data_IF_045537668759
#
_entry.id   IF_045537668759
#
_cell.length_a   1.000
_cell.length_b   1.000
_cell.length_c   1.000
_cell.angle_alpha   90.00
_cell.angle_beta   90.00
_cell.angle_gamma   90.00
#
_symmetry.space_group_name_H-M   'P 1'
#
loop_
_entity.id
_entity.type
_entity.pdbx_description
1 polymer ?
#
# COMPACT_ATOMS: atom_id res chain seq x y z
N UNK A 1 42.37 30.51 22.61
CA UNK A 1 42.89 29.31 21.50
C UNK A 1 42.75 27.93 22.01
N UNK A 2 41.54 27.36 21.98
CA UNK A 2 41.62 25.95 22.04
C UNK A 2 40.82 24.82 20.81
N UNK A 3 41.04 24.11 20.17
CA UNK A 3 40.42 23.09 19.58
C UNK A 3 39.42 22.00 20.15
N UNK A 4 38.26 22.40 19.33
CA UNK A 4 36.99 21.20 19.52
C UNK A 4 37.29 20.62 18.40
N UNK A 5 38.14 19.26 19.03
CA UNK A 5 38.12 17.55 18.05
C UNK A 5 36.74 17.71 17.61
N UNK A 6 36.38 17.33 16.22
CA UNK A 6 35.29 16.61 16.01
C UNK A 6 35.40 15.34 15.90
N UNK A 7 34.22 14.47 16.32
CA UNK A 7 33.96 13.25 16.23
C UNK A 7 33.24 13.05 14.88
N UNK A 8 33.94 12.06 14.26
CA UNK A 8 33.23 12.03 13.28
C UNK A 8 32.11 10.71 13.29
N UNK A 9 31.29 10.67 13.19
CA UNK A 9 30.53 9.37 12.82
C UNK A 9 30.56 8.75 11.83
N UNK A 10 31.08 7.37 11.70
CA UNK A 10 31.37 6.77 10.66
C UNK A 10 29.95 6.23 10.08
N UNK A 11 29.96 6.99 8.60
CA UNK A 11 29.10 6.26 7.93
C UNK A 11 28.87 4.55 7.46
N UNK A 12 28.05 3.58 8.10
CA UNK A 12 28.38 2.54 8.26
C UNK A 12 27.74 2.42 6.36
N UNK A 13 28.84 1.83 5.56
CA UNK A 13 28.57 1.45 4.42
C UNK A 13 27.33 0.25 4.34
N UNK A 14 26.83 0.18 3.19
CA UNK A 14 25.75 -0.82 3.17
C UNK A 14 26.07 -2.07 2.11
N UNK A 15 28.37 -2.06 2.43
CA UNK A 15 28.50 -3.33 1.42
C UNK A 15 28.55 -4.48 2.31
N UNK A 16 28.28 -4.48 3.55
CA UNK A 16 28.46 -5.91 4.26
C UNK A 16 27.36 -6.21 4.75
N UNK A 17 26.37 -6.98 3.93
CA UNK A 17 25.66 -7.90 4.07
C UNK A 17 25.53 -8.75 3.67
N UNK A 18 26.21 -10.17 4.05
CA UNK A 18 26.21 -11.52 3.70
C UNK A 18 25.64 -11.68 2.05
N UNK A 19 26.12 -11.99 0.71
CA UNK A 19 25.44 -11.86 -0.30
C UNK A 19 24.98 -13.73 -0.51
N UNK A 20 25.07 -14.80 1.15
CA UNK A 20 24.53 -15.76 1.08
C UNK A 20 24.02 -16.80 2.02
N UNK A 21 22.63 -15.49 2.30
CA UNK A 21 21.68 -16.21 3.12
C UNK A 21 20.66 -16.34 1.84
N UNK A 22 20.66 -17.89 2.50
CA UNK A 22 19.84 -18.98 1.51
C UNK A 22 18.31 -17.91 1.91
N UNK A 23 17.65 -17.29 0.66
CA UNK A 23 16.41 -16.79 0.63
C UNK A 23 15.17 -17.01 1.91
N UNK A 24 15.05 -16.48 2.29
CA UNK A 24 13.80 -16.58 4.53
C UNK A 24 12.67 -17.55 3.43
N UNK A 25 12.31 -19.01 4.04
CA UNK A 25 11.14 -19.45 3.83
C UNK A 25 10.16 -19.36 4.00
N UNK A 26 9.31 -18.80 3.19
CA UNK A 26 7.65 -18.54 3.45
C UNK A 26 7.26 -19.64 4.00
N UNK A 27 6.55 -19.16 5.71
CA UNK A 27 5.68 -19.78 6.41
C UNK A 27 4.61 -20.57 5.83
N UNK A 28 4.30 -21.66 6.34
CA UNK A 28 3.17 -22.92 5.98
C UNK A 28 2.29 -22.40 4.93
N UNK A 29 1.15 -20.93 5.94
CA UNK A 29 -0.18 -20.43 4.73
C UNK A 29 0.73 -19.91 3.40
N UNK A 30 1.75 -19.37 3.53
CA UNK A 30 2.41 -18.62 2.54
C UNK A 30 2.67 -19.80 1.50
N UNK A 31 2.83 -21.02 2.06
CA UNK A 31 3.54 -22.28 0.59
C UNK A 31 2.31 -23.02 0.06
N UNK A 32 1.35 -22.57 1.37
CA UNK A 32 -0.16 -22.88 0.68
C UNK A 32 -0.67 -22.48 -0.24
N UNK A 33 -0.56 -21.38 -0.25
CA UNK A 33 -1.36 -20.23 -1.60
C UNK A 33 -0.61 -20.16 -2.24
N UNK A 34 1.24 -20.39 -2.35
CA UNK A 34 1.84 -20.24 -4.00
C UNK A 34 1.59 -21.59 -4.41
N UNK A 35 1.56 -22.97 -3.63
CA UNK A 35 0.76 -24.15 -4.25
C UNK A 35 -0.24 -24.09 -4.71
N UNK A 36 -1.35 -23.45 -4.06
CA UNK A 36 -2.61 -23.30 -4.85
C UNK A 36 -2.47 -22.28 -6.51
N UNK A 37 -1.75 -21.12 -6.38
CA UNK A 37 -1.41 -19.95 -7.41
C UNK A 37 -1.09 -21.18 -8.84
N UNK A 38 0.03 -21.86 -8.56
CA UNK A 38 0.72 -22.71 -9.24
C UNK A 38 -0.24 -23.93 -9.65
N UNK A 39 -0.72 -24.19 -9.09
CA UNK A 39 -2.00 -25.65 -9.45
C UNK A 39 -2.50 -24.95 -10.18
N UNK A 40 -3.82 -23.30 -10.40
CA UNK A 40 -4.20 -22.78 -10.85
C UNK A 40 -3.84 -22.65 -11.79
N UNK A 41 -2.59 -21.37 -12.52
CA UNK A 41 -2.23 -21.58 -13.35
C UNK A 41 -1.21 -22.76 -14.74
N UNK A 42 -1.18 -23.80 -14.31
CA UNK A 42 -1.65 -25.25 -14.69
C UNK A 42 -2.25 -25.35 -15.15
N UNK A 43 -3.38 -25.27 -14.03
CA UNK A 43 -5.24 -25.93 -14.95
C UNK A 43 -5.20 -24.75 -16.01
N UNK A 44 -5.01 -23.38 -15.71
CA UNK A 44 -4.99 -22.59 -16.95
C UNK A 44 -3.80 -22.96 -18.08
N UNK A 45 -3.21 -23.49 -18.51
CA UNK A 45 -2.41 -23.98 -19.66
C UNK A 45 -2.87 -25.04 -19.92
N UNK A 46 -3.25 -25.68 -18.84
CA UNK A 46 -3.70 -27.05 -19.70
C UNK A 46 -5.36 -27.00 -20.57
N UNK A 47 -5.64 -26.31 -19.72
CA UNK A 47 -7.43 -25.99 -20.60
C UNK A 47 -6.82 -25.05 -21.58
N UNK A 48 -6.04 -24.27 -22.29
CA UNK A 48 -5.95 -23.32 -22.80
C UNK A 48 -5.12 -24.13 -24.38
N UNK A 49 -4.51 -25.45 -23.78
CA UNK A 49 -3.86 -26.21 -24.87
C UNK A 49 -5.61 -27.16 -25.52
N UNK A 50 -6.37 -26.62 -26.05
CA UNK A 50 -7.40 -27.21 -26.49
C UNK A 50 -8.10 -26.45 -27.64
N UNK A 51 -7.35 -24.79 -27.97
CA UNK A 51 -8.14 -24.49 -29.15
C UNK A 51 -7.19 -23.21 -29.68
N UNK A 52 -6.61 -23.83 -30.46
CA UNK A 52 -5.55 -22.33 -31.42
C UNK A 52 -5.90 -23.02 -32.98
N UNK A 53 -6.98 -22.44 -33.06
CA UNK A 53 -6.90 -22.06 -34.63
C UNK A 53 -6.90 -20.54 -35.11
N UNK A 54 -5.70 -20.39 -35.45
CA UNK A 54 -5.37 -19.33 -35.81
C UNK A 54 -5.87 -18.56 -36.69
N UNK A 55 -7.07 -17.55 -36.27
CA UNK A 55 -7.84 -16.69 -37.27
C UNK A 55 -8.36 -15.30 -36.83
N UNK A 56 -7.78 -14.40 -37.16
CA UNK A 56 -8.39 -13.01 -36.90
C UNK A 56 -7.24 -12.33 -35.51
N UNK A 57 -6.52 -11.48 -36.40
CA UNK A 57 -5.48 -10.60 -35.10
C UNK A 57 -5.97 -9.21 -35.56
N UNK A 58 -6.29 -8.85 -34.67
CA UNK A 58 -7.34 -7.53 -34.51
C UNK A 58 -5.70 -6.82 -34.69
N UNK A 59 -5.99 -5.36 -35.69
CA UNK A 59 -5.23 -4.16 -35.92
C UNK A 59 -4.01 -3.30 -35.00
N UNK A 60 -4.82 -3.72 -33.67
CA UNK A 60 -4.51 -2.76 -32.28
C UNK A 60 -4.27 -3.15 -30.97
N UNK A 61 -2.95 -3.06 -30.51
CA UNK A 61 -2.08 -3.10 -29.50
C UNK A 61 -2.77 -2.40 -28.21
N UNK A 62 -2.98 -1.23 -28.61
CA UNK A 62 -3.95 -0.75 -27.63
C UNK A 62 -5.63 -0.91 -26.87
N UNK A 63 -6.10 -1.60 -28.26
CA UNK A 63 -7.32 -1.95 -27.71
C UNK A 63 -7.78 -4.04 -26.75
N UNK A 64 -6.07 -4.13 -27.11
CA UNK A 64 -5.69 -5.47 -26.68
C UNK A 64 -5.60 -5.29 -24.96
N UNK A 65 -4.79 -4.20 -24.99
CA UNK A 65 -4.26 -3.79 -23.51
C UNK A 65 -5.32 -3.26 -22.59
N UNK A 66 -6.32 -2.52 -23.23
CA UNK A 66 -7.39 -1.87 -22.77
C UNK A 66 -8.70 -3.28 -22.19
N UNK A 67 -9.05 -3.94 -23.22
CA UNK A 67 -9.72 -5.59 -22.62
C UNK A 67 -8.67 -6.37 -21.34
N UNK A 68 -7.87 -6.09 -21.60
CA UNK A 68 -6.81 -7.19 -20.75
C UNK A 68 -6.67 -6.09 -19.09
N UNK A 69 -6.74 -4.71 -19.35
CA UNK A 69 -7.05 -4.07 -18.14
C UNK A 69 -8.63 -4.23 -17.59
N UNK A 70 -9.58 -4.44 -18.42
CA UNK A 70 -10.96 -4.65 -17.67
C UNK A 70 -11.23 -5.65 -17.23
N UNK A 71 -10.02 -6.99 -17.90
CA UNK A 71 -10.39 -8.13 -17.18
C UNK A 71 -9.73 -8.13 -15.96
N UNK A 72 -8.78 -7.97 -15.73
CA UNK A 72 -7.46 -7.35 -14.84
C UNK A 72 -8.49 -7.07 -13.57
N UNK A 73 -8.82 -5.72 -13.52
CA UNK A 73 -9.58 -4.86 -12.66
C UNK A 73 -10.69 -5.64 -12.17
N UNK A 74 -11.74 -6.11 -13.18
CA UNK A 74 -12.77 -7.43 -12.67
C UNK A 74 -12.53 -8.13 -11.59
N UNK A 75 -11.18 -9.13 -11.55
CA UNK A 75 -10.35 -10.00 -11.23
C UNK A 75 -10.05 -9.03 -10.15
N UNK A 76 -9.44 -8.65 -9.99
CA UNK A 76 -8.89 -8.11 -9.10
C UNK A 76 -9.17 -7.38 -8.10
N UNK A 77 -10.33 -6.15 -7.98
CA UNK A 77 -11.70 -5.51 -7.54
C UNK A 77 -12.75 -6.86 -6.81
N UNK A 78 -12.37 -8.15 -6.68
CA UNK A 78 -12.87 -8.77 -6.40
C UNK A 78 -12.08 -9.26 -4.84
N UNK A 79 -12.89 -9.19 -3.70
CA UNK A 79 -12.65 -9.89 -2.09
C UNK A 79 -11.74 -11.14 -2.03
N UNK A 80 -10.63 -11.66 -2.24
CA UNK A 80 -10.22 -12.66 -1.93
C UNK A 80 -11.05 -13.77 -1.16
N UNK A 81 -11.76 -13.66 -0.55
CA UNK A 81 -12.96 -14.39 0.25
C UNK A 81 -14.00 -14.30 0.09
N UNK A 82 -15.01 -14.87 -0.08
CA UNK A 82 -16.14 -14.56 0.31
C UNK A 82 -17.06 -13.50 1.72
N UNK A 83 -17.61 -12.31 1.23
CA UNK A 83 -17.62 -11.38 2.40
C UNK A 83 -17.90 -11.63 3.63
N UNK A 84 -18.16 -12.90 3.87
CA UNK A 84 -19.04 -13.41 5.23
C UNK A 84 -17.59 -14.05 5.64
N UNK A 85 -16.86 -14.20 5.22
CA UNK A 85 -15.46 -15.23 5.90
C UNK A 85 -14.31 -13.68 5.85
N UNK A 86 -14.65 -12.41 5.00
CA UNK A 86 -13.47 -12.01 4.40
C UNK A 86 -14.40 -10.23 5.80
N UNK A 87 -15.23 -10.14 5.86
CA UNK A 87 -15.47 -8.59 6.77
C UNK A 87 -15.83 -9.42 8.19
N UNK A 88 -16.11 -8.08 9.44
CA UNK A 88 -16.52 -8.25 10.23
C UNK A 88 -17.30 -7.46 10.72
N UNK A 89 -18.41 -7.71 11.08
CA UNK A 89 -19.20 -6.91 11.31
C UNK A 89 -18.87 -5.37 11.99
N UNK A 90 -19.52 -4.49 11.51
CA UNK A 90 -19.54 -2.79 11.56
C UNK A 90 -20.82 -1.90 11.74
N UNK A 91 -20.88 -0.95 12.06
CA UNK A 91 -22.58 -0.06 12.38
C UNK A 91 -23.40 0.12 10.96
N UNK A 92 -22.20 0.51 10.16
CA UNK A 92 -22.60 1.01 8.87
C UNK A 92 -21.32 0.94 7.70
N UNK A 93 -21.88 0.53 6.95
CA UNK A 93 -20.78 0.89 5.58
C UNK A 93 -22.02 1.69 4.62
N UNK A 94 -21.64 2.84 4.14
CA UNK A 94 -21.77 4.06 3.04
C UNK A 94 -21.53 4.46 2.01
N UNK A 95 -21.52 3.60 0.42
CA UNK A 95 -20.92 4.72 -0.55
C UNK A 95 -21.44 5.83 -0.40
N UNK A 96 -20.49 6.70 -0.90
CA UNK A 96 -20.67 8.16 -1.02
C UNK A 96 -19.91 9.19 -2.83
N UNK A 97 -20.56 9.84 -3.12
CA UNK A 97 -19.75 10.83 -3.95
C UNK A 97 -19.24 11.83 -3.28
N UNK A 98 -17.71 11.91 -3.18
CA UNK A 98 -16.79 13.07 -2.71
C UNK A 98 -16.22 13.51 -4.09
N UNK A 99 -15.88 15.54 -3.97
CA UNK A 99 -14.82 15.39 -4.26
C UNK A 99 -13.39 14.69 -4.73
N UNK A 100 -13.44 14.86 -5.76
CA UNK A 100 -11.97 14.51 -6.47
C UNK A 100 -11.39 15.62 -7.11
N UNK A 101 -10.22 15.22 -7.65
CA UNK A 101 -9.13 16.37 -8.09
C UNK A 101 -9.62 16.55 -9.98
N UNK A 102 -10.33 15.71 -10.36
CA UNK A 102 -11.09 16.06 -11.55
C UNK A 102 -12.60 15.36 -11.87
N UNK A 103 -13.13 15.99 -10.82
CA UNK A 103 -14.62 15.76 -10.85
C UNK A 103 -14.77 14.93 -9.33
N UNK A 104 -16.01 14.42 -9.52
CA UNK A 104 -17.03 13.67 -8.49
C UNK A 104 -16.07 11.90 -8.54
N UNK A 105 -15.50 11.80 -6.98
CA UNK A 105 -14.80 10.33 -6.78
C UNK A 105 -15.94 9.44 -5.38
N UNK A 106 -15.93 8.21 -6.42
CA UNK A 106 -16.72 7.26 -5.30
C UNK A 106 -15.79 6.80 -4.07
N UNK A 107 -16.71 6.59 -3.14
CA UNK A 107 -15.91 6.21 -1.94
C UNK A 107 -16.38 5.65 -1.21
N UNK A 108 -16.12 4.80 0.00
CA UNK A 108 -16.85 3.88 0.84
C UNK A 108 -16.77 4.29 2.15
N UNK A 109 -17.43 4.68 2.84
CA UNK A 109 -17.45 4.76 4.60
C UNK A 109 -17.77 3.91 5.23
N UNK A 110 -16.71 3.30 6.32
CA UNK A 110 -16.94 2.17 7.06
C UNK A 110 -17.14 2.96 8.62
N UNK A 111 -17.89 2.97 9.17
CA UNK A 111 -18.17 3.58 10.40
C UNK A 111 -18.49 2.49 11.62
N UNK A 112 -17.78 1.98 12.55
CA UNK A 112 -17.38 1.10 13.64
C UNK A 112 -18.72 1.64 14.84
N UNK A 113 -19.03 0.76 15.59
CA UNK A 113 -19.61 0.90 16.64
C UNK A 113 -19.14 1.75 17.73
N UNK A 114 -19.85 1.96 18.56
CA UNK A 114 -19.26 2.83 19.40
C UNK A 114 -18.71 4.33 19.37
N UNK A 115 -18.34 5.22 19.93
CA UNK A 115 -17.77 6.43 19.93
C UNK A 115 -16.53 6.29 18.83
N UNK A 116 -16.85 7.12 17.95
CA UNK A 116 -16.05 7.42 17.08
C UNK A 116 -14.89 8.59 17.13
N UNK A 117 -13.82 8.64 17.35
CA UNK A 117 -13.09 9.67 17.95
C UNK A 117 -11.93 10.11 16.41
N UNK A 118 -11.66 9.68 15.63
CA UNK A 118 -11.12 10.36 14.33
C UNK A 118 -11.40 9.00 13.32
N UNK A 119 -10.81 9.82 12.36
CA UNK A 119 -11.01 9.01 10.90
C UNK A 119 -9.99 8.81 10.05
N UNK A 120 -9.56 7.97 9.84
CA UNK A 120 -8.40 6.91 8.62
C UNK A 120 -8.99 6.90 7.35
N UNK A 121 -7.92 7.90 6.49
CA UNK A 121 -8.20 7.86 4.60
C UNK A 121 -7.51 6.43 4.65
N UNK A 122 -7.77 5.08 3.95
CA UNK A 122 -7.10 4.11 3.27
C UNK A 122 -7.15 4.21 2.24
N UNK A 123 -5.84 3.77 1.46
CA UNK A 123 -5.42 4.09 0.37
C UNK A 123 -5.27 2.57 -0.33
N UNK A 124 -6.06 1.94 -1.55
CA UNK A 124 -5.89 0.13 -1.47
C UNK A 124 -4.41 0.19 -2.60
N UNK A 125 -3.81 -0.71 -1.99
CA UNK A 125 -2.60 -1.53 -3.66
C UNK A 125 -3.30 -1.83 -4.76
N UNK A 126 -2.71 -2.35 -5.21
CA UNK A 126 -2.47 -2.96 -6.60
C UNK A 126 -1.80 -2.42 -8.10
N UNK A 127 -0.55 -1.41 -7.22
CA UNK A 127 0.49 -0.85 -8.50
C UNK A 127 -0.18 0.45 -9.21
N UNK A 128 -1.11 0.71 -8.42
CA UNK A 128 -1.88 1.97 -9.27
C UNK A 128 -2.44 1.93 -10.50
N UNK A 129 -3.27 0.53 -10.84
CA UNK A 129 -3.19 0.35 -11.62
C UNK A 129 -4.61 -1.07 -11.84
N UNK A 130 -5.14 -1.31 -10.86
CA UNK A 130 -5.63 -2.26 -10.35
C UNK A 130 -6.28 -2.56 -8.49
N UNK A 131 -7.22 -2.83 -8.46
CA UNK A 131 -7.80 -3.03 -7.18
C UNK A 131 -9.23 -1.70 -6.68
N UNK A 132 -9.60 -1.79 -5.92
CA UNK A 132 -10.67 -1.05 -5.66
C UNK A 132 -11.44 -1.12 -4.35
N UNK A 133 -12.85 -0.93 -4.41
CA UNK A 133 -13.65 -0.11 -2.81
C UNK A 133 -13.78 -1.70 -2.79
N UNK A 134 -13.69 -2.84 -3.18
CA UNK A 134 -14.44 -4.40 -3.39
C UNK A 134 -13.68 -5.05 -2.42
N UNK A 135 -12.02 -5.43 -3.19
CA UNK A 135 -10.92 -5.52 -2.99
C UNK A 135 -10.43 -5.59 -1.52
N UNK A 136 -10.38 -4.15 -1.20
CA UNK A 136 -10.31 -3.80 0.15
C UNK A 136 -11.39 -3.33 1.16
N UNK A 137 -12.47 -3.84 1.12
CA UNK A 137 -13.89 -3.67 1.82
C UNK A 137 -13.11 -4.63 3.54
N UNK A 138 -12.84 -6.02 3.53
CA UNK A 138 -12.90 -6.66 4.27
C UNK A 138 -11.74 -5.84 4.97
N UNK A 139 -10.85 -5.62 4.44
CA UNK A 139 -9.28 -5.05 5.35
C UNK A 139 -10.10 -3.47 6.09
N UNK A 140 -10.91 -2.85 5.39
CA UNK A 140 -11.47 -1.22 6.14
C UNK A 140 -12.64 -2.22 7.05
N UNK A 141 -13.09 -2.93 6.97
CA UNK A 141 -13.71 -3.10 7.84
C UNK A 141 -13.46 -3.65 9.34
N UNK A 142 -12.00 -4.61 9.36
CA UNK A 142 -11.44 -4.69 10.38
C UNK A 142 -10.25 -3.72 10.73
N UNK A 143 -9.99 -2.42 9.91
CA UNK A 143 -9.32 -1.65 10.85
C UNK A 143 -10.55 -0.17 11.24
N UNK A 144 -11.55 -0.60 10.75
CA UNK A 144 -12.42 0.66 11.67
C UNK A 144 -12.83 -0.11 12.92
N UNK A 145 -13.23 -1.53 12.98
CA UNK A 145 -13.33 -2.05 14.43
C UNK A 145 -12.30 -2.23 15.29
N UNK A 146 -10.84 -2.40 14.76
CA UNK A 146 -9.76 -2.71 15.83
C UNK A 146 -9.17 -0.80 15.99
N UNK A 147 -9.13 0.32 15.27
CA UNK A 147 -9.04 1.43 15.58
C UNK A 147 -10.06 2.34 16.21
N UNK A 148 -11.76 2.01 15.96
CA UNK A 148 -12.62 2.70 16.61
C UNK A 148 -13.11 4.21 16.12
N UNK A 149 -12.26 4.33 14.34
CA UNK A 149 -12.40 5.01 13.38
C UNK A 149 -12.75 4.89 12.71
N UNK A 150 -13.73 5.74 11.82
CA UNK A 150 -14.31 6.21 10.37
C UNK A 150 -13.36 6.13 9.66
N UNK A 151 -13.15 5.22 8.60
CA UNK A 151 -12.53 4.52 7.36
C UNK A 151 -13.59 5.09 6.35
N UNK A 152 -12.69 5.68 5.70
CA UNK A 152 -12.81 6.36 4.39
C UNK A 152 -11.66 5.40 3.12
N UNK A 153 -11.93 4.82 2.47
CA UNK A 153 -11.55 4.09 1.33
C UNK A 153 -12.10 4.53 -0.32
N UNK A 154 -11.40 5.88 -0.89
CA UNK A 154 -11.86 6.05 -2.08
C UNK A 154 -11.49 5.31 -3.06
N UNK A 155 -12.03 5.48 -4.52
CA UNK A 155 -11.89 5.15 -5.91
C UNK A 155 -11.22 5.48 -6.78
N UNK A 156 -9.74 5.84 -6.26
CA UNK A 156 -8.99 7.23 -6.71
C UNK A 156 -8.88 6.50 -8.40
N UNK A 157 -8.42 7.31 -9.26
CA UNK A 157 -8.08 7.36 -10.53
C UNK A 157 -7.17 6.14 -10.65
N UNK A 158 -7.10 5.49 -11.71
CA UNK A 158 -6.18 4.20 -11.82
C UNK A 158 -5.11 4.38 -13.53
N UNK A 159 -4.08 4.21 -13.12
CA UNK A 159 -3.03 4.27 -14.52
C UNK A 159 -3.72 2.60 -15.34
N UNK A 160 -3.44 3.00 -16.75
CA UNK A 160 -2.48 3.73 -17.21
C UNK A 160 -3.43 5.23 -17.92
N UNK A 161 -4.99 4.81 -17.64
CA UNK A 161 -6.15 6.12 -18.28
C UNK A 161 -5.62 7.46 -17.54
N UNK A 162 -4.93 7.05 -16.39
CA UNK A 162 -4.81 8.55 -15.18
C UNK A 162 -3.50 8.51 -14.44
N UNK A 163 -2.00 8.57 -15.38
CA UNK A 163 -0.98 8.33 -14.68
C UNK A 163 -0.48 9.08 -13.09
N UNK A 164 0.77 8.95 -13.47
CA UNK A 164 1.15 9.53 -11.93
C UNK A 164 1.28 11.60 -12.55
N UNK A 165 0.54 12.67 -11.90
CA UNK A 165 0.44 12.17 -10.35
C UNK A 165 -1.44 12.04 -9.69
N UNK A 166 -2.23 11.44 -10.62
CA UNK A 166 -3.55 11.35 -10.62
C UNK A 166 -4.34 10.89 -9.56
N UNK A 167 -3.72 9.76 -9.20
CA UNK A 167 -4.02 9.35 -8.09
C UNK A 167 -3.60 9.72 -6.74
N UNK A 168 -2.68 10.67 -6.36
CA UNK A 168 -2.08 11.45 -5.17
C UNK A 168 -2.93 12.10 -5.31
N UNK A 169 -3.09 13.28 -6.56
CA UNK A 169 -3.88 14.40 -6.41
C UNK A 169 -5.70 13.99 -5.62
N UNK A 170 -6.00 12.76 -6.03
CA UNK A 170 -7.50 11.95 -5.86
C UNK A 170 -7.16 11.67 -4.48
N UNK A 171 -6.34 10.81 -3.57
CA UNK A 171 -5.84 10.96 -2.76
C UNK A 171 -5.82 11.99 -1.77
N UNK A 172 -5.30 13.25 -2.19
CA UNK A 172 -5.39 14.46 -1.58
C UNK A 172 -6.39 15.14 -1.30
N UNK A 173 -7.41 14.96 -2.27
CA UNK A 173 -9.08 16.05 -1.97
C UNK A 173 -9.58 14.64 -1.34
N UNK A 174 -9.44 13.50 -0.88
CA UNK A 174 -10.17 12.49 -0.14
C UNK A 174 -9.80 13.01 1.13
N UNK A 175 -8.72 13.42 1.43
CA UNK A 175 -7.91 13.45 2.60
C UNK A 175 -8.63 14.87 3.34
N UNK A 176 -8.58 15.84 2.20
CA UNK A 176 -9.42 17.26 2.67
C UNK A 176 -10.54 16.80 2.86
N UNK A 177 -11.34 16.01 2.10
CA UNK A 177 -13.02 16.47 2.43
C UNK A 177 -12.63 14.85 3.89
N UNK A 178 -11.94 14.14 3.66
CA UNK A 178 -12.27 13.23 5.23
C UNK A 178 -11.97 14.34 6.19
N UNK A 179 -10.90 15.26 6.37
CA UNK A 179 -10.56 16.47 7.57
C UNK A 179 -12.10 16.89 8.11
N UNK A 180 -12.76 17.80 6.93
CA UNK A 180 -13.63 18.26 7.08
C UNK A 180 -14.94 17.57 7.57
N UNK A 181 -15.24 16.52 7.27
CA UNK A 181 -16.10 15.52 8.09
C UNK A 181 -15.39 14.79 9.21
N UNK A 182 -14.15 14.91 9.55
CA UNK A 182 -13.75 14.27 11.04
C UNK A 182 -14.06 15.43 12.09
N UNK A 183 -13.78 16.97 11.28
CA UNK A 183 -14.10 17.73 12.28
C UNK A 183 -15.60 18.28 12.60
N UNK A 184 -16.18 17.88 11.74
CA UNK A 184 -17.80 18.06 12.00
C UNK A 184 -18.49 17.10 13.09
N UNK A 185 -18.09 15.46 12.69
CA UNK A 185 -18.47 14.26 13.53
C UNK A 185 -17.80 13.21 14.55
N UNK A 186 -16.24 13.66 14.06
CA UNK A 186 -15.68 12.68 14.64
C UNK A 186 -14.25 12.98 15.95
N UNK A 187 -14.51 14.42 16.19
CA UNK A 187 -13.26 14.94 16.87
C UNK A 187 -12.01 15.74 16.01
N UNK A 188 -12.19 16.02 14.57
CA UNK A 188 -11.13 16.72 13.83
C UNK A 188 -9.67 16.01 13.65
N UNK A 189 -9.64 14.77 13.96
CA UNK A 189 -7.93 14.13 13.89
C UNK A 189 -8.37 13.18 12.69
N UNK A 190 -7.43 13.02 11.43
CA UNK A 190 -7.27 12.14 10.51
C UNK A 190 -5.98 11.20 10.17
N UNK A 191 -5.93 10.19 10.21
CA UNK A 191 -4.59 9.65 9.82
C UNK A 191 -4.89 8.79 8.49
N UNK A 192 -3.72 8.47 7.77
CA UNK A 192 -3.81 7.67 6.63
C UNK A 192 -3.06 6.39 6.75
N UNK A 193 -3.34 5.56 6.19
CA UNK A 193 -2.32 4.56 5.66
C UNK A 193 -2.44 3.46 4.52
N UNK A 194 -2.01 2.89 4.02
CA UNK A 194 -2.34 1.77 2.60
C UNK A 194 -1.35 1.09 2.46
N UNK A 195 -1.64 0.12 1.46
CA UNK A 195 -0.71 -0.89 1.58
C UNK A 195 0.24 -1.26 0.32
N UNK A 196 1.10 -1.47 -0.14
CA UNK A 196 2.00 -1.62 -1.68
C UNK A 196 1.61 0.00 -2.33
N UNK A 197 0.92 0.52 -3.00
CA UNK A 197 0.68 1.49 -4.38
C UNK A 197 0.29 2.44 -2.78
N UNK A 198 -1.08 1.72 -2.28
CA UNK A 198 -1.76 2.94 -1.03
C UNK A 198 -1.08 3.15 -0.30
N UNK A 199 0.21 2.35 -0.16
CA UNK A 199 0.90 2.74 1.65
C UNK A 199 2.41 3.84 0.69
N UNK A 200 2.63 3.78 -0.46
CA UNK A 200 3.35 5.13 -0.97
C UNK A 200 2.65 5.74 -0.88
N UNK A 201 1.33 6.32 -1.56
CA UNK A 201 0.53 7.39 -1.33
C UNK A 201 0.20 8.01 0.16
N UNK A 202 -0.37 6.89 1.26
CA UNK A 202 -0.01 7.69 2.22
C UNK A 202 1.13 8.11 2.58
N UNK A 203 2.47 7.69 2.50
CA UNK A 203 3.65 7.96 2.66
C UNK A 203 3.88 9.56 2.28
N UNK A 204 3.34 10.18 0.83
CA UNK A 204 3.15 11.15 0.01
C UNK A 204 2.37 11.90 0.63
N UNK A 205 1.46 11.74 0.95
CA UNK A 205 0.48 12.51 1.80
C UNK A 205 0.77 12.81 3.03
N UNK A 206 1.68 12.18 4.20
CA UNK A 206 2.38 12.56 5.07
C UNK A 206 2.76 13.90 4.70
N UNK A 207 4.08 13.83 3.70
CA UNK A 207 4.88 15.03 3.45
C UNK A 207 4.37 15.72 2.94
N UNK A 208 2.86 15.56 2.33
CA UNK A 208 2.46 17.10 1.49
C UNK A 208 1.88 17.78 3.02
N UNK A 209 0.97 17.29 3.67
CA UNK A 209 0.69 17.57 4.85
C UNK A 209 1.52 18.44 5.82
N UNK A 210 2.97 17.57 5.80
CA UNK A 210 3.62 18.79 6.63
C UNK A 210 4.40 19.98 5.61
N UNK A 211 4.29 20.14 4.26
CA UNK A 211 4.43 21.02 3.38
C UNK A 211 3.39 21.86 3.53
N UNK A 212 2.47 21.54 4.13
CA UNK A 212 1.86 22.87 4.09
C UNK A 212 0.36 22.62 2.82
N UNK A 213 0.12 21.79 2.06
CA UNK A 213 -0.57 21.35 0.44
C UNK A 213 -1.51 20.38 0.94
N UNK A 214 -1.97 20.67 2.65
CA UNK A 214 -3.20 19.34 2.29
C UNK A 214 -3.16 19.24 3.91
N UNK A 215 -4.16 18.56 4.68
CA UNK A 215 -4.19 18.38 6.02
C UNK A 215 -3.17 17.20 6.85
N UNK A 216 -2.36 18.10 7.57
CA UNK A 216 -1.91 17.33 8.55
C UNK A 216 -2.15 16.02 9.15
N UNK A 217 -1.83 14.60 8.77
CA UNK A 217 -2.50 13.52 9.51
C UNK A 217 -1.84 13.20 10.76
N UNK A 218 -2.53 13.06 11.72
CA UNK A 218 -1.98 12.33 13.50
C UNK A 218 -1.09 11.17 13.29
N UNK A 219 -1.10 10.52 12.26
CA UNK A 219 -0.19 9.32 12.31
C UNK A 219 -0.36 9.08 10.61
N UNK A 220 0.66 8.31 10.12
CA UNK A 220 1.01 6.97 8.84
C UNK A 220 1.36 5.80 9.34
N UNK A 221 0.04 4.93 8.27
CA UNK A 221 0.35 3.59 8.78
C UNK A 221 0.92 2.76 7.51
N UNK A 222 1.80 2.55 6.85
CA UNK A 222 2.04 2.04 6.14
C UNK A 222 2.82 0.04 6.22
N UNK A 223 1.69 -0.71 5.26
CA UNK A 223 2.06 -1.59 5.16
C UNK A 223 2.55 -2.05 3.70
N UNK A 224 3.69 -2.73 3.88
CA UNK A 224 5.00 -2.94 2.45
C UNK A 224 4.99 -2.50 1.55
N UNK A 225 4.85 -0.80 2.26
CA UNK A 225 5.03 -0.04 0.83
C UNK A 225 5.91 0.59 -0.32
N UNK A 226 5.51 0.51 -1.21
CA UNK A 226 6.23 1.24 -2.14
C UNK A 226 6.92 2.78 -2.20
N UNK A 227 8.18 2.51 -1.95
CA UNK A 227 8.71 3.71 -1.43
C UNK A 227 10.19 4.74 -2.62
N UNK A 228 10.88 3.60 -2.99
CA UNK A 228 11.74 4.50 -3.78
C UNK A 228 11.60 4.49 -5.35
N UNK A 229 11.26 4.01 -5.96
CA UNK A 229 10.67 4.53 -7.12
C UNK A 229 11.80 3.08 -8.00
N UNK A 230 13.35 3.81 -9.01
CA UNK A 230 13.82 2.84 -9.27
C UNK A 230 14.95 2.35 -8.48
N UNK A 231 15.17 2.94 -7.34
CA UNK A 231 16.31 2.45 -6.51
C UNK A 231 16.24 0.53 -6.45
N UNK A 232 17.55 0.49 -6.33
CA UNK A 232 17.18 -1.19 -6.38
C UNK A 232 17.48 -1.31 -4.87
N UNK A 233 17.15 -2.78 -4.04
CA UNK A 233 17.68 -3.14 -2.95
C UNK A 233 17.60 -4.53 -3.28
N UNK A 234 18.27 -5.30 -2.14
CA UNK A 234 18.83 -6.53 -2.44
C UNK A 234 17.73 -7.84 -2.57
N UNK A 235 16.77 -7.42 -1.54
CA UNK A 235 14.84 -7.95 -1.31
C UNK A 235 14.61 -8.08 -3.19
N UNK A 236 14.97 -7.12 -4.09
CA UNK A 236 14.28 -7.21 -5.20
C UNK A 236 15.03 -8.14 -5.79
N UNK A 237 16.44 -8.54 -6.08
CA UNK A 237 17.07 -9.56 -6.51
C UNK A 237 16.74 -11.16 -5.10
N UNK A 238 16.81 -10.81 -4.60
CA UNK A 238 16.12 -12.22 -3.70
C UNK A 238 15.16 -12.67 -3.46
N UNK A 239 14.18 -12.11 -3.68
CA UNK A 239 12.76 -12.49 -4.10
C UNK A 239 11.80 -12.35 -5.16
N UNK A 240 12.75 -11.60 -6.54
CA UNK A 240 12.56 -11.63 -7.51
C UNK A 240 11.32 -11.99 -8.39
N UNK A 241 11.46 -13.63 -8.26
CA UNK A 241 10.00 -14.53 -8.88
C UNK A 241 9.78 -15.75 -7.92
N UNK A 242 8.23 -15.82 -7.84
CA UNK A 242 8.02 -17.23 -6.80
C UNK A 242 7.38 -16.91 -5.76
N UNK A 243 7.73 -15.75 -5.45
CA UNK A 243 6.77 -15.14 -4.23
C UNK A 243 5.81 -14.30 -4.25
N UNK A 244 4.48 -14.58 -4.86
CA UNK A 244 3.70 -13.24 -5.43
C UNK A 244 4.31 -12.16 -5.95
N UNK A 245 4.30 -11.56 -5.35
CA UNK A 245 5.32 -10.17 -6.39
C UNK A 245 6.36 -10.49 -6.58
N UNK A 246 6.54 -10.21 -8.30
CA UNK A 246 7.58 -10.06 -8.88
C UNK A 246 8.19 -9.28 -9.72
N UNK A 247 9.78 -9.18 -9.69
CA UNK A 247 10.45 -7.81 -10.24
C UNK A 247 9.71 -7.18 -11.38
N UNK A 248 9.63 -8.41 -12.35
CA UNK A 248 9.09 -8.24 -13.68
C UNK A 248 7.22 -7.66 -13.37
N UNK A 249 6.67 -7.87 -12.45
CA UNK A 249 5.71 -6.66 -12.37
C UNK A 249 5.68 -5.64 -11.51
N UNK A 250 6.46 -5.67 -11.02
CA UNK A 250 6.83 -3.92 -10.73
C UNK A 250 6.65 -3.49 -11.76
N UNK A 251 8.23 -3.93 -12.62
CA UNK A 251 8.66 -3.28 -14.23
C UNK A 251 6.97 -2.60 -14.78
N UNK A 252 6.23 -3.44 -14.61
CA UNK A 252 5.26 -3.47 -15.71
C UNK A 252 4.12 -2.45 -14.77
N UNK A 253 4.13 -2.50 -13.62
CA UNK A 253 3.36 -0.98 -12.98
C UNK A 253 3.66 0.16 -13.11
N UNK A 254 4.74 0.19 -13.16
CA UNK A 254 5.68 1.30 -13.20
C UNK A 254 5.40 1.75 -14.64
N UNK A 255 5.31 0.73 -15.27
CA UNK A 255 5.15 1.48 -17.28
C UNK A 255 3.85 1.60 -17.09
N UNK A 256 2.94 1.28 -16.72
CA UNK A 256 2.22 1.97 -16.55
C UNK A 256 1.08 3.35 -15.83
N UNK A 257 2.19 3.27 -14.66
CA UNK A 257 2.05 4.66 -14.08
C UNK A 257 2.98 6.10 -14.38
N UNK A 258 3.85 5.50 -14.89
CA UNK A 258 5.32 6.39 -15.07
C UNK A 258 5.08 7.24 -16.46
N UNK A 259 5.35 8.44 -16.74
CA UNK A 259 4.68 8.43 -17.80
C UNK A 259 6.25 9.24 -18.84
N UNK A 260 6.99 9.81 -17.70
CA UNK A 260 8.42 10.72 -17.62
C UNK A 260 9.49 9.89 -16.72
N UNK A 261 10.61 10.02 -17.42
CA UNK A 261 11.68 9.30 -16.93
C UNK A 261 11.81 10.17 -15.51
N UNK A 262 11.95 11.57 -15.30
CA UNK A 262 12.39 12.32 -13.89
C UNK A 262 11.44 11.99 -13.28
N UNK A 263 9.79 11.35 -13.26
CA UNK A 263 9.26 10.99 -12.51
C UNK A 263 9.70 9.60 -11.32
N UNK A 264 10.22 9.04 -12.20
CA UNK A 264 10.92 8.14 -10.92
C UNK A 264 11.88 8.19 -9.74
N UNK A 265 12.22 9.13 -10.17
CA UNK A 265 12.67 10.11 -8.49
C UNK A 265 12.34 11.53 -8.39
N UNK A 266 10.80 11.61 -8.73
CA UNK A 266 9.96 12.87 -7.89
C UNK A 266 10.06 12.20 -6.13
N UNK A 267 9.60 13.06 -5.59
CA UNK A 267 9.31 12.84 -4.38
C UNK A 267 8.24 12.00 -4.12
N UNK A 268 6.85 13.18 -4.72
CA UNK A 268 5.72 12.50 -4.77
C UNK A 268 5.26 10.94 -5.20
N UNK A 269 6.52 10.16 -5.84
CA UNK A 269 6.11 9.03 -6.72
C UNK A 269 7.56 7.99 -5.61
N UNK A 270 8.80 8.46 -5.47
CA UNK A 270 9.83 8.07 -4.24
C UNK A 270 9.55 8.73 -3.50
N UNK A 271 8.75 8.51 -1.87
CA UNK A 271 8.90 9.42 -1.01
C UNK A 271 10.12 9.13 -0.54
N UNK A 272 10.36 7.52 0.08
CA UNK A 272 12.20 7.67 0.36
C UNK A 272 13.57 8.36 -0.10
N UNK A 273 12.98 9.22 -1.07
CA UNK A 273 14.24 10.03 -2.11
C UNK A 273 13.95 11.32 -1.24
N UNK A 274 12.70 11.69 -0.53
CA UNK A 274 12.73 13.09 -0.10
C UNK A 274 13.97 13.46 0.82
N UNK A 275 14.86 14.69 0.98
CA UNK A 275 16.01 14.91 1.72
C UNK A 275 15.08 15.03 3.04
N UNK A 276 14.16 16.16 3.45
CA UNK A 276 13.60 16.40 4.50
C UNK A 276 12.54 15.75 4.85
N UNK A 277 12.77 14.66 5.98
CA UNK A 277 11.99 13.78 6.59
C UNK A 277 11.37 14.23 8.07
N UNK A 278 11.92 15.67 8.61
CA UNK A 278 11.87 15.87 9.79
C UNK A 278 10.10 16.84 9.39
N UNK A 279 10.12 16.12 11.17
CA UNK A 279 8.35 17.15 11.75
C UNK A 279 7.32 16.00 10.86
N UNK A 280 7.50 14.95 9.98
CA UNK A 280 6.59 13.53 9.60
C UNK A 280 5.92 13.47 10.55
N UNK A 281 4.83 12.81 10.52
CA UNK A 281 3.60 12.31 11.40
C UNK A 281 3.97 11.14 12.27
N UNK A 282 4.20 10.16 13.55
CA UNK A 282 4.20 9.17 13.78
C UNK A 282 3.90 8.25 12.95
N UNK A 283 4.87 6.91 12.26
CA UNK A 283 4.54 5.99 11.88
C UNK A 283 4.50 4.53 12.20
N UNK A 284 4.04 3.70 11.70
CA UNK A 284 4.13 2.14 12.10
C UNK A 284 4.32 1.94 9.77
N UNK A 285 5.45 1.23 10.49
CA UNK A 285 6.05 0.71 8.87
C UNK A 285 5.96 -1.01 9.20
N UNK A 286 5.27 -1.73 8.51
CA UNK A 286 4.44 -3.49 8.74
C UNK A 286 5.34 -3.56 7.04
N UNK A 287 6.08 -5.22 7.34
CA UNK A 287 7.10 -5.16 5.75
C UNK A 287 6.92 -7.14 6.24
N UNK A 288 6.46 -7.54 4.54
CA UNK A 288 7.05 -9.01 5.00
C UNK A 288 8.47 -9.88 4.81
N UNK A 289 8.48 -10.40 5.49
CA UNK A 289 10.16 -11.09 5.00
C UNK A 289 10.29 -11.42 3.66
N UNK A 290 8.99 -12.31 2.94
CA UNK A 290 9.57 -12.52 1.56
C UNK A 290 8.96 -11.90 0.54
N UNK A 291 9.43 -10.63 0.61
CA UNK A 291 9.44 -9.72 -0.19
C UNK A 291 9.92 -8.82 -0.61
N UNK A 292 10.10 -8.83 -2.23
CA UNK A 292 10.90 -7.40 -2.69
C UNK A 292 10.84 -6.23 -2.07
N UNK A 293 9.46 -6.00 -1.59
CA UNK A 293 9.62 -4.35 -0.75
C UNK A 293 10.39 -4.43 0.41
N UNK A 294 10.46 -5.43 0.55
CA UNK A 294 11.19 -5.22 2.27
C UNK A 294 11.95 -4.76 2.75
N UNK A 295 12.93 -4.20 1.85
CA UNK A 295 14.29 -3.41 2.24
C UNK A 295 14.21 -2.37 2.06
N UNK A 296 13.07 -1.74 1.10
CA UNK A 296 13.09 -0.63 0.93
C UNK A 296 11.66 -0.31 2.56
N UNK A 297 11.15 -0.77 2.78
CA UNK A 297 9.96 -0.61 3.91
C UNK A 297 10.65 -0.16 5.05
N UNK A 298 12.18 -1.14 5.03
CA UNK A 298 13.09 -1.11 6.13
C UNK A 298 13.80 0.40 6.11
N UNK A 299 14.48 0.63 4.82
CA UNK A 299 15.09 1.81 5.07
C UNK A 299 14.15 3.10 4.73
N UNK A 300 13.29 3.23 4.40
CA UNK A 300 12.69 4.56 5.32
C UNK A 300 11.98 4.25 6.65
N UNK A 301 12.01 3.19 7.24
CA UNK A 301 11.73 3.09 8.38
C UNK A 301 13.18 3.91 9.06
N UNK A 302 13.90 3.26 9.14
CA UNK A 302 15.30 4.29 9.40
C UNK A 302 15.27 5.76 9.41
N UNK A 303 15.21 5.69 8.05
CA UNK A 303 15.19 7.27 7.14
C UNK A 303 14.54 8.09 8.71
N UNK A 304 13.30 7.43 8.65
CA UNK A 304 12.33 8.79 9.53
C UNK A 304 13.12 8.69 11.03
N UNK A 305 13.48 7.15 11.42
CA UNK A 305 13.95 7.93 12.75
C UNK A 305 15.34 8.46 13.21
N UNK A 306 16.39 8.45 11.57
CA UNK A 306 17.31 9.20 11.50
C UNK A 306 16.74 10.98 11.59
N UNK A 307 15.49 10.99 10.96
CA UNK A 307 14.94 12.17 10.91
C UNK A 307 13.94 12.70 12.07
N UNK A 308 14.66 12.16 13.42
CA UNK A 308 13.55 12.51 14.39
C UNK A 308 12.16 11.97 14.74
N UNK A 309 11.71 11.39 13.46
CA UNK A 309 10.19 10.64 13.59
C UNK A 309 10.11 9.78 14.70
N UNK A 310 8.95 9.42 14.79
CA UNK A 310 8.41 8.40 16.01
C UNK A 310 7.84 7.13 15.22
N UNK A 311 9.38 5.87 14.86
CA UNK A 311 8.18 4.66 13.74
C UNK A 311 8.19 3.89 15.02
N UNK A 312 7.27 2.87 14.59
CA UNK A 312 6.79 1.38 15.17
C UNK A 312 7.03 0.51 13.68
N UNK A 313 8.45 -0.10 13.94
CA UNK A 313 8.56 -1.13 12.25
C UNK A 313 7.84 -2.32 13.10
N UNK A 314 7.52 -3.59 11.86
CA UNK A 314 7.78 -4.67 12.42
C UNK A 314 7.60 -5.75 10.86
N UNK A 315 8.63 -6.41 10.49
CA UNK A 315 8.29 -7.58 9.77
C UNK A 315 7.93 -8.65 10.29
N UNK A 316 7.10 -9.37 9.26
CA UNK A 316 6.20 -10.37 9.78
C UNK A 316 7.05 -11.70 8.76
N UNK A 317 7.59 -12.76 9.79
CA UNK A 317 8.26 -14.00 9.03
C UNK A 317 7.88 -14.64 8.28
N UNK A 318 7.96 -15.06 7.47
CA UNK A 318 7.38 -15.82 6.45
C UNK A 318 6.31 -15.46 5.29
N UNK A 319 5.94 -14.28 5.97
CA UNK A 319 4.82 -13.50 5.06
C UNK A 319 5.24 -13.21 3.56
N UNK A 320 4.22 -12.96 3.08
CA UNK A 320 4.90 -12.67 1.34
C UNK A 320 3.81 -11.63 1.03
N UNK A 321 4.40 -10.55 -0.20
CA UNK A 321 3.68 -9.62 -0.24
C UNK A 321 2.21 -9.33 -0.45
N UNK A 322 1.21 -8.71 -0.33
CA UNK A 322 -0.23 -8.60 0.08
C UNK A 322 -0.82 -9.58 1.06
N UNK A 323 0.36 -9.73 1.93
CA UNK A 323 -0.59 -11.18 2.75
C UNK A 323 -1.94 -10.65 3.83
N UNK A 324 -1.85 -8.95 3.86
CA UNK A 324 -3.27 -8.64 4.59
C UNK A 324 -4.25 -9.27 3.69
N UNK A 325 -4.23 -9.16 2.68
CA UNK A 325 -5.55 -9.65 1.26
C UNK A 325 -6.38 -11.07 1.67
N UNK A 326 -4.87 -12.12 2.39
CA UNK A 326 -5.27 -13.31 2.84
C UNK A 326 -5.55 -13.44 3.91
N UNK A 327 -6.08 -12.29 5.14
CA UNK A 327 -6.51 -12.26 6.23
C UNK A 327 -7.09 -13.58 6.70
N UNK A 328 -7.96 -14.25 5.43
CA UNK A 328 -9.10 -14.80 6.44
C UNK A 328 -8.01 -16.45 6.31
N UNK A 329 -7.07 -16.48 6.38
CA UNK A 329 -6.29 -17.87 6.10
C UNK A 329 -4.87 -17.73 6.86
N UNK A 330 -4.22 -16.25 6.64
CA UNK A 330 -3.13 -16.04 6.98
C UNK A 330 -3.42 -15.34 8.51
N UNK A 331 -2.67 -15.81 9.52
CA UNK A 331 -2.86 -15.36 10.62
C UNK A 331 -2.18 -13.89 11.03
N UNK A 332 -1.11 -13.81 10.03
CA UNK A 332 -0.01 -12.75 10.30
C UNK A 332 -1.29 -11.18 9.41
N UNK A 333 -2.46 -11.75 8.93
CA UNK A 333 -2.50 -10.50 7.91
C UNK A 333 -3.67 -9.76 8.96
N UNK A 334 -4.29 -10.57 9.54
CA UNK A 334 -5.34 -10.49 10.83
C UNK A 334 -4.53 -10.10 11.73
N UNK A 335 -3.20 -10.45 12.38
CA UNK A 335 -2.38 -9.56 13.36
C UNK A 335 -1.54 -7.94 13.02
N UNK A 336 -1.48 -8.18 11.66
CA UNK A 336 -0.78 -6.51 11.07
C UNK A 336 -1.97 -5.71 11.46
N UNK A 337 -3.58 -6.37 10.93
CA UNK A 337 -4.49 -4.95 10.53
C UNK A 337 -5.10 -4.29 11.71
N UNK A 338 -4.38 -5.59 13.19
CA UNK A 338 -4.80 -5.57 14.66
C UNK A 338 -3.74 -4.62 15.22
N UNK A 339 -2.31 -4.69 14.63
CA UNK A 339 -1.29 -3.86 15.13
C UNK A 339 -1.57 -2.70 14.91
N UNK A 340 -1.52 -2.34 13.58
CA UNK A 340 -1.82 -1.11 12.52
C UNK A 340 -3.07 -0.21 13.83
N UNK A 341 -4.47 -0.88 13.48
CA UNK A 341 -5.50 -0.87 14.24
C UNK A 341 -5.18 -0.17 15.53
N UNK A 342 -4.07 -1.13 16.57
CA UNK A 342 -4.25 -0.21 17.78
C UNK A 342 -3.27 0.60 17.60
N UNK A 343 -2.59 0.81 17.19
CA UNK A 343 -1.92 2.12 17.00
C UNK A 343 -2.51 3.49 16.91
N UNK A 344 -3.51 2.80 15.55
CA UNK A 344 -4.16 4.25 15.12
C UNK A 344 -5.61 4.58 16.55
N UNK A 345 -5.69 3.45 17.14
CA UNK A 345 -7.04 3.90 18.57
C UNK A 345 -6.04 5.06 19.33
N UNK A 346 -4.82 4.65 19.61
CA UNK A 346 -4.11 5.30 20.14
C UNK A 346 -4.02 6.83 19.93
N UNK A 347 -3.31 6.94 18.29
CA UNK A 347 -3.14 8.20 17.94
C UNK A 347 -4.61 8.84 17.87
N UNK A 348 -5.57 7.99 17.99
CA UNK A 348 -7.12 9.38 17.89
C UNK A 348 -7.42 9.94 19.75
N UNK A 349 -6.67 8.84 20.53
CA UNK A 349 -7.16 8.98 22.19
C UNK A 349 -6.47 9.80 22.95
N UNK A 350 -5.11 10.15 22.78
CA UNK A 350 -4.32 11.41 22.58
C UNK A 350 -4.45 12.26 21.57
#
# INVERSE_FOLDING_TARGET
MQKIAGNQVAMSDFSDVPQNSMPARPNLPSRLLLRCIRWQEQLKRKHAGADESETDRPHNAAQEMAAFLVRLRKAMDTPSFPLRLSSVPIRRVVTLSIPGAAGPMRARLFIPYGRVRGALLYLHGGGFVHCGLNSHYGICCRLARASGAAVLLPDYRLAPEHPFPAAIDDSQAALQWLAGASARYWGGKVAVAGDSAGGNLAAVLAQDGRAGLGPQPVMQVLYYPSLYGEKLFPSHRTYEKGYFLSRRSMEWYGDQYIQKPEHWQHPRFAPGLNPDLQGLPPAVIITAECDPMRDEGTAYAQALEKAGVKVIYRCYPGALHAFLNFYAFMPHGKAALRFGGKALKKAFAG
#
